data_IF_382203104586
#
_entry.id   IF_382203104586
#
_cell.length_a   1.000
_cell.length_b   1.000
_cell.length_c   1.000
_cell.angle_alpha   90.00
_cell.angle_beta   90.00
_cell.angle_gamma   90.00
#
_symmetry.space_group_name_H-M   'P 1'
#
loop_
_entity.id
_entity.type
_entity.pdbx_description
1 polymer ?
#
# COMPACT_ATOMS: atom_id res chain seq x y z
N UNK A 1 7.77 -14.03 7.43
CA UNK A 1 6.77 -13.13 5.60
C UNK A 1 5.80 -13.34 6.08
N UNK A 2 4.43 -14.43 5.82
CA UNK A 2 2.86 -14.22 5.72
C UNK A 2 2.32 -12.88 7.11
N UNK A 3 3.13 -12.44 8.15
CA UNK A 3 2.67 -11.83 9.26
C UNK A 3 3.24 -10.42 8.87
N UNK A 4 4.57 -10.04 7.83
CA UNK A 4 4.88 -9.11 7.54
C UNK A 4 4.05 -8.08 6.04
N UNK A 5 3.54 -9.22 5.40
CA UNK A 5 2.75 -8.81 4.01
C UNK A 5 1.53 -8.02 4.52
N UNK A 6 1.55 -8.76 6.39
CA UNK A 6 -0.03 -7.98 7.00
C UNK A 6 -0.51 -7.01 7.52
N UNK A 7 0.97 -6.75 8.19
CA UNK A 7 1.42 -5.72 8.55
C UNK A 7 1.61 -4.34 7.32
N UNK A 8 2.36 -4.33 6.33
CA UNK A 8 2.81 -4.02 5.06
C UNK A 8 0.64 -3.54 4.72
N UNK A 9 0.23 -4.43 4.46
CA UNK A 9 -1.16 -4.18 3.29
C UNK A 9 -2.12 -3.09 4.64
N UNK A 10 -1.26 -3.38 6.18
CA UNK A 10 -2.76 -2.49 6.42
C UNK A 10 -1.74 -1.21 6.92
N UNK A 11 -0.70 -0.64 6.64
CA UNK A 11 -0.26 0.31 6.70
C UNK A 11 -0.83 1.01 5.75
N UNK A 12 -0.50 0.12 4.49
CA UNK A 12 -0.77 0.93 3.29
C UNK A 12 -2.19 1.10 3.51
N UNK A 13 -3.40 0.17 3.75
CA UNK A 13 -4.96 1.03 4.11
C UNK A 13 -4.86 2.22 4.62
N UNK A 14 -4.12 2.10 5.89
CA UNK A 14 -4.29 3.27 6.91
C UNK A 14 -3.90 4.84 6.72
N UNK A 15 -2.50 4.52 5.02
CA UNK A 15 -2.46 5.61 4.70
C UNK A 15 -3.31 5.90 3.83
N UNK A 16 -4.14 5.58 2.76
CA UNK A 16 -5.29 5.26 1.99
C UNK A 16 -6.21 6.29 2.13
N UNK A 17 -6.75 5.51 3.50
CA UNK A 17 -7.66 6.00 4.31
C UNK A 17 -7.32 7.13 4.98
N UNK A 18 -6.32 7.60 5.21
CA UNK A 18 -5.94 8.78 5.94
C UNK A 18 -5.58 10.20 4.92
N UNK A 19 -5.53 9.91 3.93
CA UNK A 19 -6.22 10.44 2.20
C UNK A 19 -7.42 10.35 2.12
N UNK A 20 -8.36 10.15 2.66
CA UNK A 20 -9.60 10.49 2.36
C UNK A 20 -9.89 9.44 0.73
N UNK A 21 -8.92 7.86 0.16
CA UNK A 21 -9.32 7.71 -0.50
C UNK A 21 -10.11 6.43 -0.93
N UNK A 22 -10.38 6.09 -2.02
CA UNK A 22 -11.10 4.40 -2.27
C UNK A 22 -9.88 3.72 -2.76
N UNK A 23 -10.37 2.36 -2.86
CA UNK A 23 -9.51 1.70 -3.77
C UNK A 23 -9.08 2.02 -5.48
N UNK A 24 -10.40 2.29 -5.58
CA UNK A 24 -10.34 2.63 -7.32
C UNK A 24 -9.62 4.17 -7.37
N UNK A 25 -9.97 5.29 -6.84
CA UNK A 25 -9.08 6.10 -6.56
C UNK A 25 -7.73 6.29 -6.34
N UNK A 26 -7.21 5.62 -5.78
CA UNK A 26 -5.24 5.32 -5.51
C UNK A 26 -4.96 4.81 -6.16
N UNK A 27 -5.49 3.53 -7.20
CA UNK A 27 -5.46 2.96 -8.51
C UNK A 27 -5.23 3.71 -9.59
N UNK A 28 -5.73 4.80 -9.71
CA UNK A 28 -5.91 5.71 -10.84
C UNK A 28 -4.19 6.99 -10.40
N UNK A 29 -4.53 7.12 -9.37
CA UNK A 29 -3.33 8.01 -9.56
C UNK A 29 -2.00 7.59 -8.79
N UNK A 30 -2.13 6.03 -8.95
CA UNK A 30 -0.96 5.28 -8.67
C UNK A 30 -0.65 4.36 -9.78
N UNK A 31 -1.63 4.24 -11.07
CA UNK A 31 -1.30 3.91 -12.10
C UNK A 31 -1.40 2.44 -11.80
N UNK A 32 -2.36 2.04 -11.40
CA UNK A 32 -2.29 0.09 -10.31
C UNK A 32 -4.01 -0.15 -11.05
N UNK A 33 -3.53 -1.25 -10.62
CA UNK A 33 -4.89 -2.13 -10.45
C UNK A 33 -5.72 -2.44 -9.52
N UNK A 34 -7.03 -1.40 -9.14
CA UNK A 34 -7.60 -1.42 -7.55
C UNK A 34 -7.87 -3.09 -7.23
N UNK A 35 -7.92 -4.06 -7.69
CA UNK A 35 -7.47 -5.14 -7.47
C UNK A 35 -6.58 -5.75 -6.72
N UNK A 36 -5.28 -5.48 -7.66
CA UNK A 36 -4.35 -5.73 -7.06
C UNK A 36 -3.70 -4.58 -5.66
N UNK A 37 -3.98 -3.38 -5.67
CA UNK A 37 -4.03 -2.77 -4.79
C UNK A 37 -4.97 -3.41 -3.51
N UNK A 38 -6.19 -3.99 -3.58
CA UNK A 38 -6.73 -4.60 -2.35
C UNK A 38 -6.66 -6.16 -1.93
N UNK A 39 -5.96 -6.61 -3.18
CA UNK A 39 -4.47 -7.80 -2.79
C UNK A 39 -3.63 -7.85 -1.93
N UNK A 40 -2.91 -6.62 -1.95
CA UNK A 40 -2.07 -5.70 -1.16
C UNK A 40 -2.55 -5.13 0.23
N UNK A 41 -3.47 -4.54 0.35
CA UNK A 41 -3.94 -4.27 1.56
C UNK A 41 -4.30 -5.37 2.29
N UNK A 42 -4.81 -6.58 2.40
CA UNK A 42 -4.78 -7.78 2.55
C UNK A 42 -3.47 -7.92 2.82
N UNK A 43 -2.62 -8.70 2.37
CA UNK A 43 -1.32 -9.52 2.74
C UNK A 43 -1.33 -10.12 1.63
N UNK A 44 -1.75 -10.43 0.54
CA UNK A 44 -2.10 -11.81 -0.11
C UNK A 44 -0.99 -11.58 -1.44
N UNK A 45 -0.44 -11.08 -1.34
CA UNK A 45 0.53 -10.35 -2.68
C UNK A 45 1.62 -10.55 -1.58
N UNK A 46 2.86 -10.55 -2.65
CA UNK A 46 4.17 -10.21 -2.49
C UNK A 46 4.16 -8.53 -3.41
N UNK A 47 4.75 -7.81 -3.66
CA UNK A 47 4.92 -6.29 -4.46
C UNK A 47 6.33 -6.03 -5.17
N UNK A 48 6.08 -5.75 -6.04
CA UNK A 48 7.98 -5.55 -6.71
C UNK A 48 7.90 -3.89 -6.31
N UNK A 49 9.28 -3.54 -6.28
CA UNK A 49 10.14 -2.12 -5.52
C UNK A 49 9.29 -1.42 -6.86
N UNK A 50 8.90 -1.29 -7.78
CA UNK A 50 8.09 -0.36 -8.68
C UNK A 50 6.64 -0.10 -8.23
N UNK A 51 6.28 -0.92 -7.63
CA UNK A 51 4.82 -0.98 -7.11
C UNK A 51 5.21 0.02 -5.97
N UNK A 52 5.69 -0.45 -4.93
CA UNK A 52 6.65 0.25 -3.93
C UNK A 52 6.16 1.59 -3.72
N UNK A 53 6.97 2.18 -5.07
CA UNK A 53 7.65 3.65 -5.41
C UNK A 53 6.20 4.00 -5.86
N UNK A 54 5.36 3.42 -6.62
CA UNK A 54 3.99 4.12 -7.39
C UNK A 54 3.07 4.40 -5.69
N UNK A 55 2.67 3.64 -5.17
CA UNK A 55 2.22 3.82 -3.85
C UNK A 55 2.53 4.95 -3.15
N UNK A 56 4.13 4.66 -2.49
CA UNK A 56 5.00 5.79 -1.86
C UNK A 56 4.88 7.39 -2.56
N UNK A 57 4.62 7.57 -3.63
CA UNK A 57 4.32 8.53 -4.31
C UNK A 57 2.84 9.07 -4.55
N UNK A 58 2.07 8.01 -4.72
CA UNK A 58 0.44 8.21 -4.97
C UNK A 58 0.13 8.79 -3.76
N UNK A 59 0.55 8.17 -2.58
CA UNK A 59 0.16 8.44 -1.32
C UNK A 59 0.96 10.00 -0.50
N UNK A 60 2.04 9.87 -1.32
CA UNK A 60 2.99 10.95 -0.73
C UNK A 60 3.23 11.17 0.60
N UNK A 61 4.21 10.18 0.72
CA UNK A 61 4.73 9.29 1.86
C UNK A 61 5.82 8.75 1.85
N UNK A 62 6.42 8.87 3.42
CA UNK A 62 7.68 7.78 3.25
C UNK A 62 8.07 6.32 2.91
N UNK A 63 9.05 5.81 2.48
CA UNK A 63 8.75 4.49 2.68
C UNK A 63 8.69 3.60 4.12
N UNK A 64 9.27 4.22 5.01
CA UNK A 64 8.65 4.09 6.58
C UNK A 64 7.80 3.65 7.10
N UNK A 65 6.62 4.69 6.50
CA UNK A 65 5.43 4.79 6.31
C UNK A 65 4.53 3.49 6.41
N UNK A 66 5.45 2.26 5.37
CA UNK A 66 4.59 1.32 5.09
C UNK A 66 5.32 -0.12 5.38
N UNK A 67 7.04 0.19 5.90
CA UNK A 67 7.59 -1.12 5.90
C UNK A 67 8.29 -0.68 7.74
N UNK A 68 7.83 -0.04 8.32
CA UNK A 68 8.49 0.10 10.03
C UNK A 68 7.76 -1.33 10.66
N UNK A 69 8.24 -1.47 11.02
CA UNK A 69 8.21 -2.23 12.74
C UNK A 69 7.76 -1.53 13.97
N UNK A 70 7.06 -1.19 14.65
CA UNK A 70 7.05 -0.48 15.41
C UNK A 70 7.43 -1.72 16.52
N UNK A 71 8.75 -1.02 17.44
CA UNK A 71 9.27 -2.06 18.13
C UNK A 71 8.75 -2.59 19.22
#
# INVERSE_FOLDING_TARGET
MEIELKEFGKNLRDARKKKGLTLDELAVISELDSKQIGKIENGLVDIRLKTLIKLIRALDIAPNDLISREK
#
